data_IF_893623616154
#
_entry.id   IF_893623616154
#
_cell.length_a   1.000
_cell.length_b   1.000
_cell.length_c   1.000
_cell.angle_alpha   90.00
_cell.angle_beta   90.00
_cell.angle_gamma   90.00
#
_symmetry.space_group_name_H-M   'P 1'
#
loop_
_entity.id
_entity.type
_entity.pdbx_description
1 polymer ?
#
# COMPACT_ATOMS: atom_id res chain seq x y z
N UNK A 1 13.89 -2.75 3.32
CA UNK A 1 12.74 -1.49 4.00
C UNK A 1 11.37 -2.07 4.75
N UNK A 2 10.58 -2.11 5.52
CA UNK A 2 9.67 -2.26 5.99
C UNK A 2 9.05 -1.14 6.59
N UNK A 3 7.72 -0.67 6.08
CA UNK A 3 6.30 -0.08 6.23
C UNK A 3 5.52 -0.79 7.47
N UNK A 4 5.65 0.03 8.74
CA UNK A 4 4.51 -0.88 9.92
C UNK A 4 3.66 0.23 10.07
N UNK A 5 1.93 0.00 10.08
CA UNK A 5 1.07 0.52 10.61
C UNK A 5 0.01 -0.23 11.18
N UNK A 6 0.00 0.43 13.03
CA UNK A 6 -0.88 0.01 13.14
C UNK A 6 -1.77 1.32 13.64
N UNK A 7 -2.12 1.92 13.07
CA UNK A 7 -3.36 2.98 12.49
C UNK A 7 -4.18 2.62 12.53
N UNK A 8 -5.32 3.31 13.39
CA UNK A 8 -7.05 3.27 13.28
C UNK A 8 -7.81 4.26 13.93
N UNK A 9 -8.72 4.44 12.98
CA UNK A 9 -9.40 5.78 12.94
C UNK A 9 -9.94 6.17 14.04
N UNK A 10 -10.83 7.20 15.03
CA UNK A 10 -11.28 7.37 16.39
C UNK A 10 -12.72 6.65 15.88
N UNK A 11 -13.02 5.69 15.94
CA UNK A 11 -14.52 5.35 15.97
C UNK A 11 -15.12 5.53 17.33
N UNK A 12 -17.00 6.07 16.16
CA UNK A 12 -17.45 6.63 16.64
C UNK A 12 -19.14 4.99 16.95
N UNK A 13 -18.62 4.28 16.69
CA UNK A 13 -19.98 3.49 17.23
C UNK A 13 -21.35 3.38 15.73
N UNK A 14 -20.69 4.59 14.89
CA UNK A 14 -22.23 4.08 13.78
C UNK A 14 -20.56 3.73 12.56
N UNK A 15 -21.23 2.59 11.96
CA UNK A 15 -21.03 1.74 11.33
C UNK A 15 -20.21 2.10 9.95
N UNK A 16 -21.56 2.65 9.60
CA UNK A 16 -21.22 3.45 8.15
C UNK A 16 -19.86 4.73 8.29
N UNK A 17 -20.15 5.10 9.44
CA UNK A 17 -18.98 6.60 9.50
C UNK A 17 -17.61 5.35 9.64
N UNK A 18 -17.45 4.84 10.58
CA UNK A 18 -16.28 4.01 11.16
C UNK A 18 -15.63 3.70 9.73
N UNK A 19 -16.67 3.39 8.68
CA UNK A 19 -16.04 2.57 7.70
C UNK A 19 -15.20 3.19 6.83
N UNK A 20 -16.28 4.48 6.66
CA UNK A 20 -15.91 5.58 5.64
C UNK A 20 -14.35 6.16 6.12
N UNK A 21 -14.21 6.02 7.27
CA UNK A 21 -13.02 6.49 8.32
C UNK A 21 -11.62 5.52 7.85
N UNK A 22 -12.20 4.47 8.14
CA UNK A 22 -10.91 3.20 7.98
C UNK A 22 -10.77 3.65 6.55
N UNK A 23 -11.17 3.62 5.36
CA UNK A 23 -10.96 3.51 4.05
C UNK A 23 -10.22 4.57 3.92
N UNK A 24 -10.75 5.58 4.21
CA UNK A 24 -9.59 7.21 4.37
C UNK A 24 -8.69 6.91 4.72
N UNK A 25 -8.60 6.31 5.65
CA UNK A 25 -7.20 5.99 6.34
C UNK A 25 -6.01 5.01 5.41
N UNK A 26 -6.84 4.06 4.82
CA UNK A 26 -6.10 3.08 4.46
C UNK A 26 -5.87 3.63 2.89
N UNK A 27 -6.19 4.25 2.18
CA UNK A 27 -5.96 5.16 1.13
C UNK A 27 -4.59 5.76 0.89
N UNK A 28 -4.70 6.78 2.40
CA UNK A 28 -3.77 7.48 2.48
C UNK A 28 -2.53 6.49 2.77
N UNK A 29 -2.50 5.70 3.63
CA UNK A 29 -1.39 5.09 4.08
C UNK A 29 -1.07 4.18 2.38
N UNK A 30 -1.45 3.78 1.45
CA UNK A 30 -1.47 2.54 0.22
C UNK A 30 -0.97 3.97 -0.92
N UNK A 31 -1.04 4.97 -0.43
CA UNK A 31 -0.58 6.94 -1.24
C UNK A 31 1.38 6.70 -0.83
N UNK A 32 1.11 6.61 0.69
CA UNK A 32 2.24 6.40 1.04
C UNK A 32 3.28 5.45 0.82
N UNK A 33 2.51 4.09 1.07
CA UNK A 33 3.57 2.97 0.67
C UNK A 33 3.99 3.12 -0.58
N UNK A 34 4.16 4.04 -1.57
CA UNK A 34 4.21 4.01 -2.96
C UNK A 34 5.74 4.78 -2.65
N UNK A 35 5.40 5.97 -2.13
CA UNK A 35 6.90 6.94 -1.98
C UNK A 35 7.50 6.42 -1.17
N UNK A 36 7.55 5.71 0.02
CA UNK A 36 8.19 4.74 1.11
C UNK A 36 8.78 3.56 0.51
N UNK A 37 8.20 2.94 0.31
CA UNK A 37 9.26 1.49 0.06
C UNK A 37 10.01 1.32 -1.64
N UNK A 38 11.15 0.83 -1.11
CA UNK A 38 12.06 0.33 -2.08
C UNK A 38 11.61 -0.72 -2.55
N UNK A 39 11.57 -1.43 -4.02
CA UNK A 39 11.66 -2.42 -4.81
C UNK A 39 11.71 -3.66 -3.57
N UNK A 40 11.26 -4.55 -3.10
CA UNK A 40 11.22 -5.65 -2.85
C UNK A 40 11.12 -5.65 -1.20
N UNK A 41 10.38 -4.38 -0.71
CA UNK A 41 10.10 -3.73 0.26
C UNK A 41 9.18 -4.43 0.98
N UNK A 42 8.69 -4.63 2.55
CA UNK A 42 7.55 -5.21 3.32
C UNK A 42 6.11 -4.46 3.89
N UNK A 43 5.44 -4.71 3.66
CA UNK A 43 4.17 -3.81 4.82
C UNK A 43 3.47 -4.51 5.46
N UNK A 44 3.51 -4.23 6.44
CA UNK A 44 2.49 -4.88 7.69
C UNK A 44 1.63 -3.45 8.33
N UNK A 45 0.21 -3.70 7.80
CA UNK A 45 -0.80 -2.77 7.76
C UNK A 45 -1.98 -3.17 8.65
N UNK A 46 -2.20 -2.76 9.87
CA UNK A 46 -3.92 -3.02 10.48
C UNK A 46 -4.77 -2.59 9.41
N UNK A 47 -5.51 -3.35 9.59
CA UNK A 47 -7.02 -3.04 9.35
C UNK A 47 -8.06 -3.58 9.83
N UNK A 48 -9.35 -2.74 10.06
CA UNK A 48 -10.81 -3.41 10.84
C UNK A 48 -11.37 -3.96 9.86
N UNK A 49 -12.03 -5.22 10.17
CA UNK A 49 -12.92 -5.81 9.19
C UNK A 49 -14.29 -4.96 8.61
N UNK A 50 -14.47 -4.76 7.30
CA UNK A 50 -15.26 -4.76 6.23
C UNK A 50 -15.11 -4.43 5.42
N UNK A 51 -16.44 -4.04 4.17
CA UNK A 51 -16.14 -4.37 2.85
C UNK A 51 -15.31 -3.33 1.97
N UNK A 52 -15.50 -2.09 2.75
CA UNK A 52 -14.88 -0.88 1.88
C UNK A 52 -13.17 -1.09 2.49
N UNK A 53 -12.89 -1.55 3.34
CA UNK A 53 -11.36 -1.74 3.60
C UNK A 53 -10.82 -2.94 2.26
N UNK A 54 -11.82 -3.87 1.89
CA UNK A 54 -11.30 -5.07 0.87
C UNK A 54 -10.39 -4.38 -0.36
N UNK A 55 -11.52 -3.32 -0.93
CA UNK A 55 -11.03 -2.59 -1.97
C UNK A 55 -9.32 -2.10 -2.02
N UNK A 56 -9.28 -1.14 -0.72
CA UNK A 56 -7.96 -0.72 -0.71
C UNK A 56 -6.98 -2.51 -0.38
N UNK A 57 -6.96 -3.38 0.51
CA UNK A 57 -6.05 -4.63 0.52
C UNK A 57 -6.03 -5.18 -0.61
N UNK A 58 -7.05 -5.24 -1.99
CA UNK A 58 -7.02 -5.84 -3.30
C UNK A 58 -5.73 -5.02 -3.62
N UNK A 59 -5.89 -3.88 -3.78
CA UNK A 59 -5.06 -2.82 -4.88
C UNK A 59 -3.69 -3.43 -3.79
N UNK A 60 -3.79 -3.26 -2.51
CA UNK A 60 -2.15 -3.41 -1.56
C UNK A 60 -1.33 -5.20 -2.08
N UNK A 61 -2.78 -5.94 -2.16
CA UNK A 61 -2.16 -7.28 -2.73
C UNK A 61 -1.94 -7.45 -4.16
N UNK A 62 -2.13 -6.86 -4.99
CA UNK A 62 -1.69 -6.80 -6.50
C UNK A 62 -0.27 -6.22 -6.16
N UNK A 63 0.38 -5.31 -5.70
CA UNK A 63 1.37 -4.76 -5.76
C UNK A 63 2.67 -5.45 -5.02
N UNK A 64 2.19 -6.42 -4.46
CA UNK A 64 3.64 -7.35 -3.43
C UNK A 64 3.56 -8.68 -4.11
N UNK A 65 4.53 -9.47 -4.27
CA UNK A 65 4.84 -11.33 -4.28
C UNK A 65 4.23 -11.75 -3.87
N UNK A 66 3.61 -11.52 -2.23
CA UNK A 66 3.10 -12.37 -1.74
C UNK A 66 2.49 -11.36 -0.54
N UNK A 67 1.26 -11.84 -0.12
CA UNK A 67 0.58 -11.06 0.54
C UNK A 67 -0.31 -12.15 1.76
N UNK A 68 -0.47 -12.13 3.01
CA UNK A 68 -1.36 -12.76 3.67
C UNK A 68 -2.42 -12.12 4.93
N UNK A 69 -3.29 -12.34 5.24
CA UNK A 69 -3.51 -11.72 6.54
C UNK A 69 -3.53 -12.32 7.83
N UNK A 70 -3.20 -11.95 8.72
CA UNK A 70 -2.95 -12.54 9.85
C UNK A 70 -4.12 -11.59 10.95
N UNK A 71 -4.55 -12.97 11.72
CA UNK A 71 -4.84 -12.46 13.14
C UNK A 71 -4.26 -12.02 14.18
N UNK A 72 -3.80 -11.19 14.76
CA UNK A 72 -2.73 -11.54 15.79
C UNK A 72 -3.14 -11.72 17.35
N UNK A 73 -2.55 -12.86 17.42
CA UNK A 73 -2.48 -13.42 19.04
C UNK A 73 -3.20 -12.40 20.18
N UNK A 74 -2.61 -11.36 20.01
CA UNK A 74 -2.68 -9.83 21.51
C UNK A 74 -3.85 -9.54 21.12
N UNK A 75 -4.89 -9.91 20.28
CA UNK A 75 -5.99 -8.95 19.56
C UNK A 75 -6.85 -9.47 20.85
N UNK A 76 -7.58 -7.96 21.54
CA UNK A 76 -8.69 -8.10 22.19
C UNK A 76 -9.66 -8.77 22.13
N UNK A 77 -10.57 -9.73 22.66
CA UNK A 77 -12.03 -10.11 22.70
C UNK A 77 -12.93 -9.42 22.06
N UNK A 78 -13.41 -9.80 21.14
CA UNK A 78 -14.77 -8.71 20.48
C UNK A 78 -14.12 -7.95 19.15
N UNK A 79 -12.50 -7.58 19.26
CA UNK A 79 -11.99 -6.83 17.91
C UNK A 79 -12.14 -7.67 16.50
N UNK A 80 -11.92 -6.37 16.07
CA UNK A 80 -12.59 -7.23 14.65
C UNK A 80 -11.15 -6.66 13.50
N UNK A 81 -9.89 -6.53 14.47
CA UNK A 81 -8.59 -6.29 13.70
C UNK A 81 -8.00 -7.56 13.36
N UNK A 82 -7.36 -6.66 12.25
CA UNK A 82 -6.64 -8.16 11.34
C UNK A 82 -5.16 -7.42 10.34
N UNK A 83 -4.40 -7.91 10.10
CA UNK A 83 -3.08 -7.47 9.68
C UNK A 83 -2.95 -7.85 8.38
N UNK A 84 -2.53 -7.08 7.23
CA UNK A 84 -2.55 -7.56 6.16
C UNK A 84 -0.29 -7.78 5.99
N UNK A 85 0.01 -8.86 6.14
CA UNK A 85 1.37 -9.12 5.86
C UNK A 85 1.90 -8.98 4.41
N UNK A 86 2.61 -7.63 4.00
CA UNK A 86 2.83 -8.21 2.15
C UNK A 86 4.40 -8.15 2.82
N UNK A 87 4.73 -8.60 1.45
CA UNK A 87 6.22 -8.68 1.34
C UNK A 87 6.62 -8.78 -0.25
N UNK A 88 8.04 -8.18 -0.52
CA UNK A 88 8.31 -8.17 -1.61
C UNK A 88 7.54 -7.13 -2.62
N UNK A 89 7.44 -5.98 -2.04
CA UNK A 89 7.13 -4.82 -2.96
C UNK A 89 6.90 -4.43 -4.30
N UNK A 90 6.01 -4.74 -5.21
CA UNK A 90 6.75 -4.12 -6.66
C UNK A 90 6.03 -2.81 -7.03
N UNK A 91 6.79 -2.01 -7.14
CA UNK A 91 6.77 -0.78 -7.26
C UNK A 91 5.93 -0.66 -9.12
N UNK A 92 4.83 0.07 -9.31
CA UNK A 92 4.53 0.33 -10.73
C UNK A 92 5.13 1.29 -11.59
N UNK A 93 5.99 0.91 -12.65
CA UNK A 93 7.15 1.31 -13.06
C UNK A 93 6.20 2.50 -13.68
N UNK A 94 6.01 3.71 -13.10
CA UNK A 94 6.05 5.18 -13.91
C UNK A 94 6.71 4.90 -15.20
N UNK A 95 6.28 4.60 -15.96
CA UNK A 95 7.35 4.50 -17.60
C UNK A 95 8.50 5.75 -17.51
N UNK A 96 9.44 5.65 -17.73
CA UNK A 96 10.34 6.95 -17.72
C UNK A 96 10.43 7.30 -18.61
N UNK A 97 10.41 9.01 -18.51
CA UNK A 97 9.94 9.07 -20.37
C UNK A 97 11.18 8.87 -20.84
N UNK A 98 11.11 8.64 -22.18
CA UNK A 98 11.89 8.03 -22.98
C UNK A 98 13.14 9.66 -23.43
N UNK A 99 14.12 9.39 -22.60
CA UNK A 99 15.37 10.64 -23.15
C UNK A 99 15.51 10.02 -24.15
N UNK A 100 15.07 11.56 -24.82
CA UNK A 100 15.54 11.46 -25.94
C UNK A 100 17.27 11.15 -26.35
N UNK A 101 17.66 10.08 -27.12
CA UNK A 101 19.05 9.98 -27.60
C UNK A 101 19.67 11.57 -28.57
N UNK A 102 20.36 12.19 -27.83
CA UNK A 102 20.85 12.88 -28.45
C UNK A 102 21.62 12.29 -29.28
N UNK A 103 21.80 12.29 -30.29
CA UNK A 103 22.36 11.37 -31.12
C UNK A 103 23.19 12.80 -32.11
N UNK A 104 24.17 13.40 -31.76
CA UNK A 104 25.29 14.47 -32.34
C UNK A 104 26.06 13.41 -34.00
N UNK A 105 25.54 13.98 -34.78
CA UNK A 105 26.18 13.21 -36.12
C UNK A 105 26.68 14.71 -36.91
N UNK A 106 27.89 15.12 -36.24
CA UNK A 106 28.72 16.05 -37.56
C UNK A 106 29.40 15.23 -38.52
N UNK A 107 28.99 15.56 -39.60
CA UNK A 107 30.04 15.36 -40.49
C UNK A 107 30.13 16.54 -41.85
N UNK A 108 31.26 17.18 -41.51
CA UNK A 108 32.11 18.40 -41.98
C UNK A 108 32.53 17.55 -43.89
N UNK A 109 32.43 18.59 -44.53
CA UNK A 109 33.19 18.63 -45.95
C UNK A 109 32.98 17.75 -47.41
N UNK A 110 32.40 17.88 -47.76
CA UNK A 110 33.04 18.68 -49.26
C UNK A 110 32.09 19.10 -50.94
#
# INVERSE_FOLDING_TARGET
DVVLSDAAPKLTGVRATDRAREQELLESIEALVSKLLHSGGGLLLKILDGPEAQAVERRLRARFARAKTVKPRASRKGSTERYLLARGFQPVECARPIEGRAGGGSSEGA
#
